data_IF_412798658794
#
_entry.id   IF_412798658794
#
_cell.length_a   1.000
_cell.length_b   1.000
_cell.length_c   1.000
_cell.angle_alpha   90.00
_cell.angle_beta   90.00
_cell.angle_gamma   90.00
#
_symmetry.space_group_name_H-M   'P 1'
#
loop_
_entity.id
_entity.type
_entity.pdbx_description
1 polymer ?
#
# COMPACT_ATOMS: atom_id res chain seq x y z
N UNK A 1 7.22 28.90 7.41
CA UNK A 1 7.70 27.75 6.64
C UNK A 1 7.13 26.50 7.34
N UNK A 2 5.71 25.99 6.97
CA UNK A 2 5.18 24.82 7.82
C UNK A 2 5.80 23.50 7.28
N UNK A 3 6.56 22.53 8.74
CA UNK A 3 7.53 21.87 8.32
C UNK A 3 5.82 20.41 7.74
N UNK A 4 6.27 19.84 6.95
CA UNK A 4 5.58 18.88 6.56
C UNK A 4 6.17 17.66 6.96
N UNK A 5 5.57 17.05 7.84
CA UNK A 5 5.62 15.48 8.63
C UNK A 5 5.17 14.15 7.06
N UNK A 6 6.11 13.34 6.61
CA UNK A 6 5.18 12.66 5.89
C UNK A 6 4.85 11.38 6.77
N UNK A 7 4.27 10.77 6.50
CA UNK A 7 3.60 9.11 6.72
C UNK A 7 3.40 8.23 5.94
N UNK A 8 3.78 6.95 6.37
CA UNK A 8 3.85 5.81 5.24
C UNK A 8 2.35 4.71 5.87
N UNK A 9 1.65 4.89 5.00
CA UNK A 9 0.11 3.55 5.00
C UNK A 9 0.54 2.85 4.06
N UNK A 10 -0.10 1.69 4.78
CA UNK A 10 -0.31 0.31 3.99
C UNK A 10 -0.90 -0.57 4.47
N UNK A 11 -1.90 -1.51 4.00
CA UNK A 11 -2.89 -2.43 4.75
C UNK A 11 -2.33 -3.25 6.12
N UNK A 12 -3.06 -3.78 6.51
CA UNK A 12 -2.93 -4.79 7.94
C UNK A 12 -1.96 -6.71 7.46
N UNK A 13 -1.85 -6.42 6.34
CA UNK A 13 -1.30 -7.74 5.47
C UNK A 13 -0.35 -8.12 6.46
N UNK A 14 -0.43 -9.74 6.65
CA UNK A 14 1.19 -10.35 7.85
C UNK A 14 2.28 -9.82 7.11
N UNK A 15 2.88 -9.33 5.67
CA UNK A 15 4.28 -9.31 5.36
C UNK A 15 4.45 -8.04 5.80
N UNK A 16 3.38 -6.66 5.79
CA UNK A 16 3.81 -5.29 6.32
C UNK A 16 3.69 -5.36 7.88
N UNK A 17 3.11 -6.24 8.79
CA UNK A 17 3.12 -6.12 10.30
C UNK A 17 4.20 -7.11 10.66
N UNK A 18 4.75 -8.05 10.23
CA UNK A 18 6.11 -8.87 10.78
C UNK A 18 7.36 -7.55 11.44
N UNK A 19 7.87 -8.36 11.75
CA UNK A 19 8.81 -7.97 13.04
C UNK A 19 9.78 -7.19 11.95
N UNK A 20 10.15 -7.93 11.45
CA UNK A 20 11.44 -7.89 10.54
C UNK A 20 10.92 -6.31 9.77
N UNK A 21 9.69 -6.18 8.97
CA UNK A 21 9.06 -4.90 8.36
C UNK A 21 9.14 -3.55 9.38
N UNK A 22 8.60 -4.32 10.41
CA UNK A 22 8.24 -2.91 11.40
C UNK A 22 10.02 -2.52 12.24
N UNK A 23 10.81 -3.23 12.20
CA UNK A 23 12.41 -2.74 12.94
C UNK A 23 13.17 -2.57 11.77
N UNK A 24 13.03 -3.09 10.69
CA UNK A 24 13.57 -1.60 9.27
C UNK A 24 13.26 -0.60 9.15
N UNK A 25 11.26 0.01 9.37
CA UNK A 25 10.74 1.23 9.53
C UNK A 25 11.07 1.50 10.62
N UNK A 26 11.49 1.17 11.81
CA UNK A 26 12.00 1.78 12.79
C UNK A 26 13.25 2.22 12.81
N UNK A 27 14.18 1.40 12.27
CA UNK A 27 15.47 1.90 11.75
C UNK A 27 15.65 3.20 11.13
N UNK A 28 14.86 3.05 10.08
CA UNK A 28 14.80 3.94 8.88
C UNK A 28 13.94 5.68 9.16
N UNK A 29 13.58 5.20 10.53
CA UNK A 29 12.50 6.53 11.33
C UNK A 29 11.34 6.98 10.19
N UNK A 30 10.68 5.51 9.39
CA UNK A 30 9.95 6.01 8.59
C UNK A 30 8.19 5.76 9.87
N UNK A 31 7.86 6.81 10.03
CA UNK A 31 6.32 7.19 10.56
C UNK A 31 5.45 7.03 9.90
N UNK A 32 4.72 5.55 10.00
CA UNK A 32 3.54 4.81 9.89
C UNK A 32 2.37 5.12 10.46
N UNK A 33 1.47 5.56 9.77
CA UNK A 33 -0.21 5.36 9.74
C UNK A 33 -0.55 4.10 10.41
N UNK A 34 -1.22 3.79 11.69
CA UNK A 34 -1.78 2.11 11.50
C UNK A 34 -3.15 2.85 10.93
N UNK A 35 -3.57 1.28 10.19
CA UNK A 35 -4.68 0.92 9.31
C UNK A 35 -5.53 0.29 9.74
N UNK A 36 -7.36 0.37 10.17
CA UNK A 36 -7.88 -0.45 10.51
C UNK A 36 -7.89 -1.88 9.74
N UNK A 37 -8.50 -3.06 10.14
CA UNK A 37 -8.10 -4.43 9.61
C UNK A 37 -9.59 -4.04 8.84
N UNK A 38 -9.41 -5.00 8.01
CA UNK A 38 -10.88 -5.19 6.39
C UNK A 38 -11.00 -3.68 6.01
N UNK A 39 -10.43 -2.46 5.90
CA UNK A 39 -11.34 -1.39 5.81
C UNK A 39 -10.10 -0.90 4.37
N UNK A 40 -10.93 -1.21 2.83
CA UNK A 40 -10.11 -0.97 1.73
C UNK A 40 -10.52 0.31 1.59
N UNK A 41 -11.40 0.72 1.89
CA UNK A 41 -12.32 1.89 1.65
C UNK A 41 -11.93 3.04 1.91
N UNK A 42 -10.55 2.64 3.23
CA UNK A 42 -9.61 3.63 3.61
C UNK A 42 -8.11 3.67 3.45
N UNK A 43 -8.22 2.63 2.61
CA UNK A 43 -6.92 2.75 1.95
C UNK A 43 -6.78 3.29 0.35
N UNK A 44 -5.60 3.86 0.60
CA UNK A 44 -6.32 5.11 -0.65
C UNK A 44 -5.38 4.44 -2.06
N UNK A 45 -4.87 3.34 -2.15
CA UNK A 45 -4.50 2.06 -3.32
C UNK A 45 -5.55 1.48 -3.40
N UNK A 46 -6.22 0.89 -2.46
CA UNK A 46 -7.40 0.33 -2.77
C UNK A 46 -8.83 0.86 -3.34
N UNK A 47 -9.16 1.94 -2.73
CA UNK A 47 -10.31 2.69 -3.35
C UNK A 47 -9.69 3.73 -4.47
N UNK A 48 -8.77 3.49 -4.61
CA UNK A 48 -8.79 5.06 -5.87
C UNK A 48 -7.97 4.12 -7.21
N UNK A 49 -6.87 4.05 -7.29
CA UNK A 49 -6.03 3.84 -7.64
C UNK A 49 -6.11 2.33 -8.05
N UNK A 50 -6.83 0.71 -7.51
CA UNK A 50 -7.15 -0.19 -8.20
C UNK A 50 -8.26 -0.02 -9.35
N UNK A 51 -9.51 1.11 -8.80
CA UNK A 51 -10.51 0.89 -9.90
C UNK A 51 -9.86 1.72 -11.23
N UNK A 52 -9.05 2.24 -10.90
CA UNK A 52 -8.03 3.38 -12.35
C UNK A 52 -8.07 1.80 -12.89
N UNK A 53 -6.93 1.40 -12.75
CA UNK A 53 -6.04 0.49 -12.96
C UNK A 53 -6.76 -1.06 -13.82
N UNK A 54 -8.11 -1.28 -13.08
CA UNK A 54 -9.03 -2.24 -13.45
C UNK A 54 -9.69 -1.32 -15.21
N UNK A 55 -9.93 -0.51 -14.70
CA UNK A 55 -10.27 -0.13 -16.10
C UNK A 55 -9.90 0.41 -17.02
N UNK A 56 -8.29 0.64 -16.94
CA UNK A 56 -7.32 0.59 -17.85
C UNK A 56 -6.72 -0.56 -18.50
N UNK A 57 -6.93 -1.34 -17.98
CA UNK A 57 -6.59 -2.42 -18.04
C UNK A 57 -7.63 -3.66 -18.84
N UNK A 58 -9.26 -3.09 -18.83
CA UNK A 58 -10.43 -3.72 -19.29
C UNK A 58 -10.33 -3.92 -20.77
N UNK A 59 -10.44 -5.31 -21.25
CA UNK A 59 -9.99 -5.54 -22.64
C UNK A 59 -8.64 -5.91 -22.77
N UNK A 60 -7.68 -5.01 -22.12
CA UNK A 60 -6.46 -6.44 -22.26
C UNK A 60 -5.89 -7.58 -22.06
N UNK A 61 -5.51 -8.21 -23.24
CA UNK A 61 -5.49 -9.70 -23.11
C UNK A 61 -3.69 -9.68 -22.15
N UNK A 62 -3.82 -10.37 -20.84
CA UNK A 62 -2.46 -10.28 -20.02
C UNK A 62 -2.12 -11.87 -20.31
N UNK A 63 -0.77 -11.71 -21.68
CA UNK A 63 -0.22 -13.01 -22.13
C UNK A 63 1.04 -12.83 -21.32
N UNK A 64 1.28 -14.25 -20.91
CA UNK A 64 2.57 -14.45 -19.63
C UNK A 64 3.45 -14.68 -20.84
N UNK A 65 4.65 -14.10 -20.90
CA UNK A 65 6.11 -14.06 -21.28
C UNK A 65 6.74 -15.14 -21.23
N UNK A 66 6.35 -15.60 -20.00
CA UNK A 66 7.68 -16.61 -19.27
C UNK A 66 7.81 -18.00 -19.90
N UNK A 67 6.72 -18.29 -20.99
CA UNK A 67 6.99 -19.83 -21.65
C UNK A 67 7.93 -19.14 -23.13
#
# INVERSE_FOLDING_TARGET
>A
MVKRDWYFHFDKAPCHTANSTKEFLAKKGIKVIDHLPYSPDLAPADFFYSPVMKKMLEGVEIVDKSV
#
